data_IF_509680783067
#
_entry.id   IF_509680783067
#
_cell.length_a   1.000
_cell.length_b   1.000
_cell.length_c   1.000
_cell.angle_alpha   90.00
_cell.angle_beta   90.00
_cell.angle_gamma   90.00
#
_symmetry.space_group_name_H-M   'P 1'
#
loop_
_entity.id
_entity.type
_entity.pdbx_description
1 polymer ?
#
# COMPACT_ATOMS: atom_id res chain seq x y z
N UNK A 1 26.94 11.38 0.09
CA UNK A 1 26.22 9.71 0.50
C UNK A 1 24.77 10.51 1.65
N UNK A 2 25.16 11.30 2.28
CA UNK A 2 24.55 11.91 3.47
C UNK A 2 23.00 12.84 3.11
N UNK A 3 23.19 13.55 2.03
CA UNK A 3 21.69 13.86 1.46
C UNK A 3 20.66 13.02 0.92
N UNK A 4 20.85 12.03 0.33
CA UNK A 4 20.59 10.94 -0.01
C UNK A 4 20.02 9.92 0.82
N UNK A 5 21.27 9.38 1.94
CA UNK A 5 19.93 8.96 3.30
C UNK A 5 19.20 9.91 3.82
N UNK A 6 19.46 11.46 3.89
CA UNK A 6 18.25 12.23 4.74
C UNK A 6 17.08 12.00 3.84
N UNK A 7 16.99 12.29 2.60
CA UNK A 7 15.71 12.07 2.48
C UNK A 7 14.82 10.86 1.86
N UNK A 8 15.65 9.98 1.93
CA UNK A 8 14.89 8.40 2.12
C UNK A 8 14.29 7.84 4.06
N UNK A 9 15.33 8.71 4.55
CA UNK A 9 14.47 8.83 6.45
C UNK A 9 13.34 9.92 6.29
N UNK A 10 13.54 11.12 5.51
CA UNK A 10 12.33 11.78 5.55
C UNK A 10 10.96 11.25 5.23
N UNK A 11 11.04 10.31 3.77
CA UNK A 11 10.13 9.98 3.21
C UNK A 11 9.76 8.79 3.91
N UNK A 12 10.39 8.14 4.41
CA UNK A 12 9.72 6.62 5.56
C UNK A 12 9.25 7.25 6.53
N UNK A 13 9.92 8.62 7.44
CA UNK A 13 8.79 9.36 8.14
C UNK A 13 7.46 9.87 8.01
N UNK A 14 7.42 9.95 6.64
CA UNK A 14 6.01 10.59 6.02
C UNK A 14 5.26 9.21 5.99
N UNK A 15 5.96 8.24 5.86
CA UNK A 15 5.17 6.65 5.00
C UNK A 15 4.44 6.88 7.14
N UNK A 16 5.34 6.53 7.61
CA UNK A 16 5.03 5.93 8.77
C UNK A 16 4.14 7.02 9.11
N UNK A 17 3.97 7.86 9.67
CA UNK A 17 2.81 9.18 9.98
C UNK A 17 1.75 8.82 9.29
N UNK A 18 1.74 8.68 7.86
CA UNK A 18 0.19 8.54 7.12
C UNK A 18 -0.10 7.07 7.69
N UNK A 19 0.58 6.11 7.60
CA UNK A 19 -0.33 5.03 8.15
C UNK A 19 -0.64 4.75 9.30
N UNK A 20 -0.42 5.96 10.62
CA UNK A 20 -0.46 5.60 11.66
C UNK A 20 -1.58 7.10 11.91
N UNK A 21 -1.62 8.01 11.01
CA UNK A 21 -2.68 8.88 11.43
C UNK A 21 -4.19 8.50 10.59
N UNK A 22 -4.14 7.51 10.32
CA UNK A 22 -5.66 6.92 10.24
C UNK A 22 -6.28 6.17 10.99
N UNK A 23 -4.98 5.19 11.97
CA UNK A 23 -5.92 4.41 13.05
C UNK A 23 -5.73 5.53 14.57
N UNK A 24 -5.21 6.93 14.46
CA UNK A 24 -5.35 7.69 15.26
C UNK A 24 -6.43 8.64 14.95
N UNK A 25 -6.88 8.94 13.78
CA UNK A 25 -8.12 9.87 13.09
C UNK A 25 -9.16 8.57 13.55
N UNK A 26 -9.12 7.35 13.40
CA UNK A 26 -10.37 6.57 13.24
C UNK A 26 -10.40 6.34 14.95
N UNK A 27 -9.30 6.46 16.04
CA UNK A 27 -9.67 5.77 17.64
C UNK A 27 -10.50 7.56 18.27
N UNK A 28 -9.95 8.54 17.41
CA UNK A 28 -10.76 9.91 18.08
C UNK A 28 -12.14 10.17 17.76
N UNK A 29 -12.11 9.72 16.63
CA UNK A 29 -13.92 10.05 15.75
C UNK A 29 -15.13 8.38 15.72
N UNK A 30 -14.65 7.53 16.22
CA UNK A 30 -15.49 6.62 15.90
C UNK A 30 -15.35 5.65 17.44
N UNK A 31 -16.11 4.78 16.89
CA UNK A 31 -15.71 3.59 18.30
C UNK A 31 -14.75 2.73 18.20
N UNK A 32 -14.07 2.11 19.31
CA UNK A 32 -13.32 1.12 19.52
C UNK A 32 -13.82 -0.11 18.97
N UNK A 33 -14.90 -0.37 19.07
CA UNK A 33 -15.14 -1.47 18.48
C UNK A 33 -15.19 -1.56 16.63
N UNK A 34 -15.00 -0.38 16.15
CA UNK A 34 -15.21 0.06 14.24
C UNK A 34 -13.51 0.13 14.28
N UNK A 35 -12.70 0.78 15.16
CA UNK A 35 -11.02 0.66 15.10
C UNK A 35 -10.82 -0.78 14.80
N UNK A 36 -11.34 -1.83 15.62
CA UNK A 36 -10.78 -2.96 15.63
C UNK A 36 -11.01 -3.75 14.24
N UNK A 37 -12.56 -3.76 13.67
CA UNK A 37 -12.93 -4.36 12.28
C UNK A 37 -11.80 -3.65 11.54
N UNK A 38 -11.59 -2.22 11.39
CA UNK A 38 -10.45 -1.50 10.57
C UNK A 38 -9.13 -2.42 10.65
N UNK A 39 -8.97 -1.93 11.93
CA UNK A 39 -7.38 -2.85 12.05
C UNK A 39 -7.00 -4.61 11.75
N UNK A 40 -8.24 -4.93 11.84
CA UNK A 40 -8.30 -6.73 11.74
C UNK A 40 -7.94 -6.93 9.94
N UNK A 41 -8.93 -6.01 9.29
CA UNK A 41 -8.90 -5.82 7.96
C UNK A 41 -7.66 -5.36 7.08
N UNK A 42 -7.18 -4.81 7.33
CA UNK A 42 -6.03 -4.14 7.27
C UNK A 42 -4.77 -4.93 7.20
N UNK A 43 -4.50 -5.54 8.22
CA UNK A 43 -4.03 -6.70 9.07
C UNK A 43 -3.65 -7.82 7.51
N UNK A 44 -4.65 -7.95 7.56
CA UNK A 44 -5.16 -9.38 6.75
C UNK A 44 -4.59 -9.14 5.47
N UNK A 45 -5.47 -7.95 4.52
CA UNK A 45 -4.74 -7.59 3.46
C UNK A 45 -3.22 -6.72 3.48
N UNK A 46 -2.47 -6.12 4.60
CA UNK A 46 -1.36 -5.78 4.03
C UNK A 46 -0.41 -7.76 4.27
N UNK A 47 -0.78 -8.60 5.20
CA UNK A 47 -0.12 -9.69 5.02
C UNK A 47 -0.52 -10.34 3.63
N UNK A 48 -1.45 -10.23 2.95
CA UNK A 48 -1.74 -10.73 1.34
C UNK A 48 -0.58 -10.08 0.23
N UNK A 49 -0.68 -8.62 0.36
CA UNK A 49 -0.32 -8.16 -0.76
C UNK A 49 1.56 -7.75 -0.07
N UNK A 50 2.16 -7.50 1.06
CA UNK A 50 3.51 -7.84 1.14
C UNK A 50 4.05 -8.57 1.13
N UNK A 51 3.53 -10.31 1.25
CA UNK A 51 4.19 -11.36 0.87
C UNK A 51 4.52 -11.08 -0.66
N UNK A 52 3.84 -10.29 -1.76
CA UNK A 52 3.69 -10.64 -3.46
C UNK A 52 4.70 -9.18 -3.31
N UNK A 53 4.73 -7.86 -2.36
CA UNK A 53 5.96 -6.96 -2.28
C UNK A 53 7.43 -7.35 -2.26
N UNK A 54 7.09 -7.92 -1.39
CA UNK A 54 8.77 -8.71 -0.84
C UNK A 54 9.33 -9.58 -1.72
N UNK A 55 8.83 -10.36 -2.35
CA UNK A 55 9.45 -11.25 -3.76
C UNK A 55 9.62 -10.23 -5.00
N UNK A 56 8.67 -9.33 -4.69
CA UNK A 56 8.81 -8.65 -6.26
C UNK A 56 10.24 -7.42 -5.51
N UNK A 57 10.59 -6.74 -4.69
CA UNK A 57 11.39 -6.49 -4.05
C UNK A 57 12.77 -6.85 -4.05
N UNK A 58 12.70 -7.72 -3.68
CA UNK A 58 13.63 -8.88 -3.66
C UNK A 58 14.38 -8.77 -4.96
N UNK A 59 13.59 -8.63 -5.81
CA UNK A 59 14.56 -8.85 -7.10
C UNK A 59 14.54 -7.79 -8.08
N UNK A 60 13.42 -6.36 -7.98
CA UNK A 60 13.34 -6.07 -8.73
C UNK A 60 14.43 -4.50 -8.38
N UNK A 61 14.28 -4.36 -7.33
CA UNK A 61 15.82 -3.02 -7.20
C UNK A 61 16.84 -3.70 -7.47
N UNK A 62 17.52 -4.79 -7.36
CA UNK A 62 18.72 -4.82 -7.87
C UNK A 62 19.01 -5.00 -9.32
N UNK A 63 18.37 -6.11 -10.43
CA UNK A 63 18.31 -5.70 -11.33
C UNK A 63 17.70 -4.17 -11.98
N UNK A 64 17.26 -3.55 -11.71
CA UNK A 64 16.70 -1.69 -12.13
C UNK A 64 18.44 -1.37 -12.26
N UNK A 65 18.74 -1.72 -10.51
CA UNK A 65 20.10 -0.87 -10.43
C UNK A 65 21.53 -1.46 -11.63
N UNK A 66 21.30 -2.08 -11.94
CA UNK A 66 22.16 -2.86 -12.68
C UNK A 66 22.50 -2.71 -14.05
N UNK A 67 20.81 -2.65 -14.53
CA UNK A 67 20.84 -1.96 -15.92
C UNK A 67 19.99 -0.53 -15.90
N UNK A 68 20.67 0.25 -15.31
CA UNK A 68 20.18 1.46 -14.68
C UNK A 68 21.14 1.91 -16.35
N UNK A 69 22.45 1.76 -16.65
CA UNK A 69 23.29 2.17 -17.50
C UNK A 69 22.56 2.08 -18.94
N UNK A 70 21.63 1.52 -19.44
CA UNK A 70 20.91 1.39 -20.25
C UNK A 70 19.54 1.17 -20.63
N UNK A 71 19.04 2.99 -20.85
CA UNK A 71 17.69 3.48 -20.74
C UNK A 71 16.59 2.10 -21.19
N UNK A 72 17.10 1.30 -22.95
CA UNK A 72 16.27 0.42 -23.33
C UNK A 72 16.09 -0.63 -22.56
N UNK A 73 17.03 -1.40 -22.32
CA UNK A 73 17.22 -2.77 -21.71
C UNK A 73 16.10 -2.54 -20.32
N UNK A 74 16.33 -1.36 -19.41
CA UNK A 74 16.13 -0.90 -17.99
C UNK A 74 14.20 -1.17 -18.46
N UNK A 75 14.16 0.06 -19.58
CA UNK A 75 12.71 0.11 -19.61
C UNK A 75 11.92 -1.25 -20.14
N UNK A 76 12.72 -1.98 -20.68
CA UNK A 76 11.83 -3.67 -21.30
C UNK A 76 12.02 -4.51 -20.41
N UNK A 77 13.18 -4.86 -19.36
CA UNK A 77 12.76 -5.20 -17.93
C UNK A 77 11.72 -4.71 -17.32
N UNK A 78 11.66 -3.55 -16.91
CA UNK A 78 10.76 -2.40 -15.87
C UNK A 78 9.08 -3.43 -16.63
N UNK A 79 8.86 -3.28 -17.81
CA UNK A 79 7.57 -3.68 -18.27
C UNK A 79 7.38 -5.29 -17.82
N UNK A 80 8.52 -6.30 -18.65
CA UNK A 80 8.22 -7.45 -18.18
C UNK A 80 7.80 -7.75 -16.69
N UNK A 81 8.54 -7.12 -15.91
CA UNK A 81 8.60 -7.16 -14.51
C UNK A 81 6.94 -6.58 -14.17
N UNK A 82 6.58 -6.04 -14.20
CA UNK A 82 5.24 -4.81 -14.27
C UNK A 82 3.93 -6.14 -14.84
N UNK A 83 4.07 -6.28 -15.38
CA UNK A 83 2.98 -7.38 -16.18
C UNK A 83 3.32 -8.80 -15.57
N UNK A 84 4.13 -9.23 -14.65
CA UNK A 84 4.38 -10.20 -14.07
C UNK A 84 4.03 -9.83 -12.13
N UNK A 85 4.09 -9.00 -11.89
CA UNK A 85 3.47 -8.51 -10.96
C UNK A 85 1.87 -7.90 -10.53
N UNK A 86 1.52 -7.99 -11.81
CA UNK A 86 0.23 -7.12 -12.10
C UNK A 86 -0.67 -8.66 -11.83
N UNK A 87 0.06 -9.91 -12.68
CA UNK A 87 -0.63 -11.17 -13.02
C UNK A 87 -0.62 -11.75 -12.01
N UNK A 88 0.07 -11.77 -10.81
CA UNK A 88 0.02 -12.08 -9.37
C UNK A 88 -0.86 -11.61 -8.89
N UNK A 89 -0.81 -10.10 -8.28
CA UNK A 89 -1.41 -9.53 -7.66
C UNK A 89 -2.48 -8.73 -8.00
N UNK A 90 -3.09 -9.15 -8.92
CA UNK A 90 -4.57 -8.73 -9.11
C UNK A 90 -5.40 -10.15 -8.78
N UNK A 91 -4.92 -11.54 -9.12
CA UNK A 91 -5.42 -12.88 -8.87
C UNK A 91 -5.42 -13.08 -7.38
N UNK A 92 -4.01 -12.67 -6.34
CA UNK A 92 -4.05 -13.22 -5.43
C UNK A 92 -5.27 -12.30 -4.35
N UNK A 93 -5.49 -11.32 -4.95
CA UNK A 93 -5.97 -10.05 -4.21
C UNK A 93 -7.04 -9.89 -4.28
N UNK A 94 -7.84 -10.43 -5.44
CA UNK A 94 -8.88 -10.45 -5.79
C UNK A 94 -9.76 -11.74 -5.47
N UNK A 95 -9.05 -12.56 -5.35
CA UNK A 95 -8.82 -14.33 -4.70
C UNK A 95 -9.52 -14.08 -3.55
N UNK A 96 -8.43 -13.35 -2.84
CA UNK A 96 -8.73 -13.13 -0.88
C UNK A 96 -9.98 -12.12 -1.22
N UNK A 97 -10.11 -11.19 -1.44
CA UNK A 97 -11.77 -10.35 -1.57
C UNK A 97 -12.68 -11.53 -1.84
N UNK A 98 -12.70 -12.33 -2.74
CA UNK A 98 -13.86 -13.00 -3.13
C UNK A 98 -14.10 -13.93 -1.61
N UNK A 99 -12.92 -14.35 -1.38
CA UNK A 99 -12.85 -15.17 -0.19
C UNK A 99 -12.89 -15.15 1.15
N UNK A 100 -13.17 -13.53 1.23
CA UNK A 100 -12.87 -12.64 2.52
C UNK A 100 -13.69 -13.30 3.85
N UNK A 101 -14.84 -13.50 3.47
CA UNK A 101 -15.75 -13.90 4.38
C UNK A 101 -15.55 -15.34 5.16
N UNK A 102 -15.31 -16.64 4.40
CA UNK A 102 -14.72 -17.17 4.77
C UNK A 102 -13.78 -17.48 5.65
N UNK A 103 -12.57 -16.73 4.91
CA UNK A 103 -11.64 -16.38 5.39
C UNK A 103 -11.03 -15.80 6.72
N UNK A 104 -12.11 -14.80 7.33
CA UNK A 104 -12.15 -14.33 8.50
C UNK A 104 -12.90 -14.96 9.13
N UNK A 105 -14.03 -15.85 9.38
CA UNK A 105 -14.53 -16.89 9.82
C UNK A 105 -13.50 -17.86 10.62
N UNK A 106 -12.64 -18.36 9.58
CA UNK A 106 -11.57 -19.50 9.70
C UNK A 106 -10.45 -19.30 10.60
N UNK A 107 -9.94 -18.09 9.82
CA UNK A 107 -8.54 -17.21 10.56
C UNK A 107 -8.66 -16.44 11.96
N UNK A 108 -10.19 -15.89 12.16
CA UNK A 108 -10.45 -15.15 13.33
C UNK A 108 -11.08 -15.55 13.98
N UNK A 109 -12.04 -15.75 13.73
CA UNK A 109 -13.73 -16.00 14.31
C UNK A 109 -14.78 -15.35 13.55
N UNK A 110 -16.00 -15.59 13.97
CA UNK A 110 -17.45 -15.00 13.05
C UNK A 110 -17.98 -13.74 13.70
N UNK A 111 -17.35 -13.42 15.12
CA UNK A 111 -17.56 -12.19 15.91
C UNK A 111 -17.14 -11.14 14.88
N UNK A 112 -15.98 -11.13 14.05
CA UNK A 112 -15.20 -10.41 13.35
C UNK A 112 -15.41 -10.22 11.83
N UNK A 113 -16.49 -10.79 11.44
CA UNK A 113 -17.53 -11.04 9.83
C UNK A 113 -17.96 -9.74 9.64
N UNK A 114 -18.07 -8.21 10.25
CA UNK A 114 -18.12 -6.92 10.26
C UNK A 114 -17.09 -6.46 9.57
N UNK A 115 -16.03 -6.58 10.02
CA UNK A 115 -14.68 -6.28 9.05
C UNK A 115 -14.56 -7.01 7.62
N UNK A 116 -16.05 -7.78 7.06
CA UNK A 116 -15.53 -8.23 5.44
C UNK A 116 -15.56 -6.92 4.72
N UNK A 117 -16.61 -6.15 4.65
CA UNK A 117 -16.31 -5.31 4.05
C UNK A 117 -15.51 -4.51 3.86
N UNK A 118 -14.74 -3.64 4.50
CA UNK A 118 -13.50 -2.94 4.83
C UNK A 118 -12.47 -3.47 3.99
N UNK A 119 -12.23 -5.10 4.72
CA UNK A 119 -11.38 -5.72 4.22
C UNK A 119 -11.58 -6.48 2.54
N UNK A 120 -12.33 -6.13 1.75
CA UNK A 120 -13.15 -6.15 0.53
C UNK A 120 -12.33 -4.74 -0.62
N UNK A 121 -12.88 -3.65 0.29
CA UNK A 121 -12.57 -2.84 -0.02
C UNK A 121 -10.71 -2.41 -0.52
N UNK A 122 -10.38 -2.98 1.01
CA UNK A 122 -8.71 -2.79 1.28
C UNK A 122 -8.00 -3.36 0.02
N UNK A 123 -8.77 -5.11 -0.06
CA UNK A 123 -8.04 -5.90 -1.14
C UNK A 123 -8.20 -5.39 -2.31
N UNK A 124 -8.73 -3.95 -3.09
CA UNK A 124 -8.81 -3.95 -4.36
C UNK A 124 -7.69 -2.58 -4.42
N UNK A 125 -7.36 -1.86 -3.81
CA UNK A 125 -6.17 -1.47 -3.06
C UNK A 125 -5.00 -1.99 -3.09
N UNK A 126 -4.94 -3.20 -2.49
CA UNK A 126 -4.16 -4.39 -2.03
C UNK A 126 -3.40 -4.50 -3.56
N UNK A 127 -4.33 -4.78 -4.38
CA UNK A 127 -3.66 -5.19 -5.62
C UNK A 127 -2.77 -4.30 -6.62
N UNK A 128 -2.92 -2.78 -6.07
CA UNK A 128 -2.31 -1.95 -6.90
C UNK A 128 -1.20 -1.76 -6.04
N UNK A 129 -1.33 -1.89 -4.99
CA UNK A 129 0.49 -1.80 -4.24
C UNK A 129 1.27 -2.01 -4.49
N UNK A 130 2.02 -3.73 -4.84
CA UNK A 130 3.49 -4.01 -5.41
C UNK A 130 3.58 -3.18 -6.91
N UNK A 131 2.71 -2.22 -7.55
CA UNK A 131 2.97 -1.79 -8.65
C UNK A 131 3.38 -0.90 -8.34
N UNK A 132 3.15 0.50 -7.98
CA UNK A 132 3.70 1.33 -6.74
C UNK A 132 4.83 0.95 -6.44
N UNK A 133 4.80 -0.19 -5.94
CA UNK A 133 6.85 -0.51 -5.35
C UNK A 133 7.31 -0.29 -6.35
N UNK A 134 6.88 -0.87 -7.57
CA UNK A 134 7.88 -0.82 -9.21
C UNK A 134 8.37 0.13 -9.57
N UNK A 135 7.25 1.09 -9.30
CA UNK A 135 7.68 2.43 -9.75
C UNK A 135 8.70 3.15 -9.09
N UNK A 136 8.17 3.42 -7.53
CA UNK A 136 9.42 3.59 -6.49
C UNK A 136 10.70 3.37 -6.54
N UNK A 137 10.82 1.52 -6.97
CA UNK A 137 12.01 1.70 -7.10
C UNK A 137 12.97 1.79 -8.36
N UNK A 138 12.00 2.08 -9.77
CA UNK A 138 12.41 2.56 -10.70
C UNK A 138 13.00 4.21 -10.66
N UNK A 139 12.59 4.87 -9.67
CA UNK A 139 12.68 6.23 -9.04
C UNK A 139 14.03 5.83 -8.62
N UNK A 140 14.15 4.88 -7.79
CA UNK A 140 15.49 5.27 -6.85
C UNK A 140 16.48 4.49 -7.74
N UNK A 141 16.26 3.53 -8.77
CA UNK A 141 17.51 2.95 -9.51
C UNK A 141 17.76 4.13 -10.53
N UNK A 142 17.00 5.10 -10.67
CA UNK A 142 17.48 6.31 -11.47
C UNK A 142 18.04 7.72 -10.40
N UNK A 143 18.32 7.63 -9.68
CA UNK A 143 19.07 8.34 -8.82
C UNK A 143 18.10 9.55 -8.48
N UNK A 144 16.81 9.23 -8.85
CA UNK A 144 15.70 10.44 -8.61
C UNK A 144 15.39 10.74 -7.74
N UNK A 145 15.83 10.34 -6.21
CA UNK A 145 15.03 10.45 -4.92
C UNK A 145 14.15 11.95 -4.66
N UNK A 146 14.74 13.04 -5.38
CA UNK A 146 14.12 14.11 -4.99
C UNK A 146 12.53 14.21 -5.72
N UNK A 147 12.64 13.16 -7.10
CA UNK A 147 11.00 13.49 -7.42
C UNK A 147 10.33 12.43 -6.34
N UNK A 148 10.72 11.37 -6.24
CA UNK A 148 10.49 10.30 -5.00
C UNK A 148 9.71 11.09 -3.80
N UNK A 149 10.54 11.89 -3.04
CA UNK A 149 10.25 12.70 -2.05
C UNK A 149 9.11 13.44 -2.08
N UNK A 150 9.29 14.09 -3.06
CA UNK A 150 7.96 15.44 -3.59
C UNK A 150 6.50 14.55 -3.82
N UNK A 151 6.54 13.23 -4.90
CA UNK A 151 5.38 12.68 -5.01
C UNK A 151 4.93 11.96 -3.71
N UNK A 152 5.72 11.59 -2.44
CA UNK A 152 5.15 11.17 -1.45
C UNK A 152 4.59 12.39 -0.84
N UNK A 153 5.40 13.26 -0.23
CA UNK A 153 4.79 14.61 0.16
C UNK A 153 3.61 15.35 -0.53
N UNK A 154 3.09 14.89 -1.73
CA UNK A 154 2.50 15.49 -2.63
C UNK A 154 1.10 14.79 -2.12
N UNK A 155 1.26 13.11 -1.93
CA UNK A 155 0.17 12.06 -2.04
C UNK A 155 -0.13 11.96 -0.44
N UNK A 156 0.76 12.21 0.23
CA UNK A 156 0.32 12.25 1.61
C UNK A 156 -0.82 13.77 2.03
N UNK A 157 -0.38 14.66 1.57
CA UNK A 157 -1.27 15.81 1.76
C UNK A 157 -2.87 16.02 1.15
N UNK A 158 -2.34 15.09 -0.03
CA UNK A 158 -4.03 15.18 -0.58
C UNK A 158 -4.71 14.13 0.41
N UNK A 159 -3.88 12.71 0.98
CA UNK A 159 -4.47 11.89 1.62
C UNK A 159 -4.82 12.57 2.86
N UNK A 160 -4.41 13.74 3.68
CA UNK A 160 -5.07 14.20 5.10
C UNK A 160 -5.80 15.02 4.31
N UNK A 161 -5.94 15.71 3.62
CA UNK A 161 -6.62 16.57 3.39
C UNK A 161 -8.34 15.67 3.04
N UNK A 162 -8.02 15.05 1.77
CA UNK A 162 -9.35 13.98 1.80
C UNK A 162 -9.95 13.59 3.30
N UNK A 163 -8.88 13.07 4.16
CA UNK A 163 -9.33 12.41 5.38
C UNK A 163 -10.46 13.20 6.27
N UNK A 164 -9.87 14.78 6.16
CA UNK A 164 -10.13 15.75 6.72
C UNK A 164 -11.90 16.06 6.77
N UNK A 165 -11.95 15.63 5.18
CA UNK A 165 -13.22 16.29 4.00
C UNK A 165 -14.24 14.93 4.87
N UNK A 166 -13.65 13.83 5.14
CA UNK A 166 -14.53 12.73 5.54
C UNK A 166 -14.91 11.76 6.25
N UNK A 167 -14.42 12.60 7.49
CA UNK A 167 -14.83 12.16 9.10
C UNK A 167 -15.80 12.11 9.21
N UNK A 168 -17.22 13.11 8.56
CA UNK A 168 -18.19 12.79 8.83
C UNK A 168 -18.94 11.89 8.46
N UNK A 169 -18.63 11.20 7.50
CA UNK A 169 -19.40 9.96 6.40
C UNK A 169 -19.47 8.61 6.56
N UNK A 170 -18.69 7.94 7.47
CA UNK A 170 -18.70 6.55 7.99
C UNK A 170 -17.30 6.18 7.72
N UNK A 171 -17.14 5.34 8.58
CA UNK A 171 -15.82 4.31 8.39
C UNK A 171 -15.63 3.72 6.75
N UNK A 172 -16.25 3.23 6.09
CA UNK A 172 -16.64 3.19 4.80
C UNK A 172 -16.10 3.73 3.85
N UNK A 173 -16.27 5.17 3.99
CA UNK A 173 -16.17 5.97 3.29
C UNK A 173 -15.08 6.42 3.26
N UNK A 174 -13.97 6.52 4.21
CA UNK A 174 -12.63 6.64 4.80
C UNK A 174 -12.11 5.51 4.33
N UNK A 175 -12.13 5.02 4.53
CA UNK A 175 -11.69 3.06 4.39
C UNK A 175 -11.09 3.44 2.32
N UNK A 176 -12.50 3.80 1.63
CA UNK A 176 -12.19 3.96 0.28
C UNK A 176 -11.30 4.91 -0.26
N UNK A 177 -11.82 6.32 0.50
CA UNK A 177 -11.14 7.53 0.50
C UNK A 177 -9.51 7.12 0.69
N UNK A 178 -9.10 6.77 1.42
CA UNK A 178 -7.97 6.13 2.27
C UNK A 178 -7.00 5.17 1.20
N UNK A 179 -7.94 4.35 0.60
CA UNK A 179 -6.85 3.42 -0.55
C UNK A 179 -6.82 4.53 -1.60
#
# INVERSE_FOLDING_TARGET
>A
MLPFSSKLLITNVFHYINDNIFSVLLGRFYTSQDVGYYTQANKWTNMGFSLISNMINGVSQPVLVETSSDAMRQKNIFRKMLRFTAFISFPAMFGLALIANEFIVIAVTAKWQACVPIMQILCIWGAFVPITYMYSNLLISKGKSNLFMWNTIAQSLVQLTMLLCTISQGILVMAVIYT
#
